data_IF_006122134253
#
_entry.id   IF_006122134253
#
_cell.length_a   1.000
_cell.length_b   1.000
_cell.length_c   1.000
_cell.angle_alpha   90.00
_cell.angle_beta   90.00
_cell.angle_gamma   90.00
#
_symmetry.space_group_name_H-M   'P 1'
#
loop_
_entity.id
_entity.type
_entity.pdbx_description
1 polymer ?
#
# COMPACT_ATOMS: atom_id res chain seq x y z
N UNK A 1 -34.06 23.01 -6.75
CA UNK A 1 -34.91 22.35 -7.48
C UNK A 1 -34.43 21.82 -8.28
N UNK A 2 -34.46 20.49 -8.73
CA UNK A 2 -34.39 19.65 -9.88
C UNK A 2 -32.87 19.68 -10.73
N UNK A 3 -31.40 18.80 -10.43
CA UNK A 3 -31.08 18.13 -11.65
C UNK A 3 -31.50 16.44 -11.22
N UNK A 4 -32.08 15.52 -12.10
CA UNK A 4 -31.72 14.56 -12.58
C UNK A 4 -31.87 14.38 -14.35
N UNK A 5 -31.38 13.06 -14.50
CA UNK A 5 -30.99 12.42 -16.28
C UNK A 5 -29.54 12.66 -15.75
N UNK A 6 -28.86 11.45 -15.99
CA UNK A 6 -28.70 10.12 -16.36
C UNK A 6 -29.25 9.71 -17.56
N UNK A 7 -27.77 9.40 -18.26
CA UNK A 7 -27.88 7.81 -19.04
C UNK A 7 -26.50 7.41 -19.61
N UNK A 8 -26.33 5.84 -18.73
CA UNK A 8 -25.55 5.15 -19.71
C UNK A 8 -26.04 4.49 -21.18
N UNK A 9 -24.69 4.11 -22.17
CA UNK A 9 -24.66 3.57 -23.11
C UNK A 9 -23.15 4.20 -24.06
N UNK A 10 -22.81 3.56 -24.07
CA UNK A 10 -22.70 2.93 -25.78
C UNK A 10 -22.07 1.37 -25.80
N UNK A 11 -22.55 -0.05 -26.11
CA UNK A 11 -21.51 -1.20 -25.91
C UNK A 11 -21.35 -1.13 -27.55
N UNK A 12 -20.07 -2.42 -28.10
CA UNK A 12 -19.80 -2.83 -29.27
C UNK A 12 -19.67 -2.41 -29.94
N UNK A 13 -18.71 -2.08 -30.85
CA UNK A 13 -18.52 -2.58 -32.51
C UNK A 13 -17.17 -3.24 -32.45
N UNK A 14 -17.16 -4.63 -32.76
CA UNK A 14 -16.38 -5.65 -33.17
C UNK A 14 -16.27 -5.32 -34.80
N UNK A 15 -14.76 -5.53 -35.01
CA UNK A 15 -14.34 -5.72 -36.71
C UNK A 15 -14.26 -4.68 -37.47
N UNK A 16 -12.54 -4.04 -37.92
CA UNK A 16 -11.87 -4.01 -39.06
C UNK A 16 -10.84 -4.19 -38.89
N UNK A 17 -9.72 -5.06 -39.21
CA UNK A 17 -8.51 -4.61 -38.98
C UNK A 17 -8.32 -4.41 -39.66
N UNK A 18 -7.94 -3.24 -40.16
CA UNK A 18 -6.51 -2.73 -41.35
C UNK A 18 -5.49 -2.28 -40.70
N UNK A 19 -4.52 -3.17 -41.61
CA UNK A 19 -3.10 -2.76 -41.09
C UNK A 19 -2.41 -1.07 -41.80
N UNK A 20 -2.74 -0.11 -40.88
CA UNK A 20 -1.79 1.09 -41.21
C UNK A 20 -0.45 0.71 -41.28
N UNK A 21 0.06 1.26 -42.30
CA UNK A 21 1.85 1.35 -42.47
C UNK A 21 2.72 1.77 -41.30
N UNK A 22 3.46 1.68 -40.93
CA UNK A 22 3.91 2.07 -39.83
C UNK A 22 4.55 3.58 -40.48
N UNK A 23 4.59 4.35 -40.38
CA UNK A 23 4.72 6.13 -39.85
C UNK A 23 5.55 5.83 -39.42
N UNK A 24 7.17 5.77 -39.63
CA UNK A 24 8.25 6.04 -38.83
C UNK A 24 8.29 7.54 -38.35
N UNK A 25 8.18 8.06 -37.81
CA UNK A 25 8.27 9.27 -36.89
C UNK A 25 9.95 9.03 -37.01
N UNK A 26 10.40 9.87 -37.97
CA UNK A 26 11.63 10.23 -38.03
C UNK A 26 12.12 11.04 -36.28
N UNK A 27 13.22 10.17 -35.90
CA UNK A 27 13.83 10.76 -34.51
C UNK A 27 13.89 12.42 -34.43
N UNK A 28 12.98 13.42 -33.89
CA UNK A 28 14.16 14.66 -33.91
C UNK A 28 14.78 14.18 -32.71
N UNK A 29 16.27 14.69 -33.38
CA UNK A 29 17.49 14.89 -32.63
C UNK A 29 16.82 15.87 -31.60
N UNK A 30 16.30 15.62 -30.55
CA UNK A 30 15.93 16.80 -29.72
C UNK A 30 17.47 17.07 -28.79
N UNK A 31 17.95 18.51 -28.53
CA UNK A 31 18.76 18.89 -27.86
C UNK A 31 19.45 18.35 -26.80
N UNK A 32 20.81 17.72 -26.45
CA UNK A 32 20.94 17.11 -25.16
C UNK A 32 20.67 17.83 -24.20
N UNK A 33 20.41 19.32 -24.35
CA UNK A 33 20.70 20.18 -23.01
C UNK A 33 19.12 20.75 -22.55
N UNK A 34 17.89 19.51 -23.65
CA UNK A 34 16.85 19.84 -23.28
C UNK A 34 16.43 18.91 -22.09
N UNK A 35 16.90 17.61 -22.21
CA UNK A 35 16.43 16.47 -21.10
C UNK A 35 17.82 16.50 -20.22
N UNK A 36 18.28 17.33 -20.25
CA UNK A 36 19.19 17.53 -18.81
C UNK A 36 18.51 18.54 -17.12
N UNK A 37 18.11 17.31 -16.64
CA UNK A 37 17.10 17.59 -15.44
C UNK A 37 17.56 17.32 -14.04
N UNK A 38 17.83 17.67 -13.18
CA UNK A 38 18.18 16.98 -11.98
C UNK A 38 17.61 15.89 -11.87
N UNK A 39 16.16 15.50 -12.39
CA UNK A 39 15.88 14.27 -11.75
C UNK A 39 16.23 13.79 -12.99
N UNK A 40 16.41 13.41 -14.51
CA UNK A 40 16.98 12.76 -15.49
C UNK A 40 18.35 12.02 -15.02
N UNK A 41 19.04 13.12 -14.30
CA UNK A 41 20.45 12.73 -13.76
C UNK A 41 20.51 11.50 -12.82
N UNK A 42 19.85 11.77 -11.88
CA UNK A 42 19.63 11.23 -10.51
C UNK A 42 18.82 9.80 -10.66
N UNK A 43 17.45 9.87 -11.53
CA UNK A 43 17.32 8.63 -11.96
C UNK A 43 18.00 7.70 -13.39
N UNK A 44 18.40 8.32 -13.92
CA UNK A 44 19.75 7.66 -14.58
C UNK A 44 20.57 7.07 -14.05
N UNK A 45 21.04 6.73 -12.82
CA UNK A 45 21.67 6.48 -11.78
C UNK A 45 20.96 4.91 -11.56
N UNK A 46 22.03 3.54 -11.78
CA UNK A 46 21.56 2.40 -11.42
C UNK A 46 20.33 1.95 -10.36
N UNK A 47 20.33 0.88 -10.07
CA UNK A 47 19.21 1.02 -9.01
C UNK A 47 19.62 0.69 -7.77
N UNK A 48 20.93 0.43 -7.57
CA UNK A 48 22.07 -0.31 -6.07
C UNK A 48 23.80 0.04 -6.16
N UNK A 49 23.99 0.22 -7.12
CA UNK A 49 25.62 0.49 -7.20
C UNK A 49 26.47 2.06 -7.13
N UNK A 50 25.39 3.30 -7.15
CA UNK A 50 25.87 4.29 -6.98
C UNK A 50 25.22 5.65 -6.24
N UNK A 51 26.09 5.87 -5.91
CA UNK A 51 25.60 7.20 -4.70
C UNK A 51 24.78 8.21 -5.50
N UNK A 52 23.54 8.65 -5.30
CA UNK A 52 22.84 9.90 -5.52
C UNK A 52 23.60 11.33 -5.44
N UNK A 53 24.30 11.47 -4.51
CA UNK A 53 24.50 12.55 -4.21
C UNK A 53 25.53 13.33 -4.76
N UNK A 54 26.61 12.70 -5.43
CA UNK A 54 27.58 13.45 -6.72
C UNK A 54 26.45 13.79 -7.16
N UNK A 55 25.84 13.39 -8.06
CA UNK A 55 24.83 14.28 -9.00
C UNK A 55 23.84 15.62 -8.91
N UNK A 56 23.95 15.21 -7.05
CA UNK A 56 23.61 17.03 -6.80
C UNK A 56 24.84 17.37 -6.58
N UNK A 57 25.49 17.35 -6.00
CA UNK A 57 27.04 18.17 -5.79
C UNK A 57 27.12 18.95 -6.78
N UNK A 58 27.62 18.43 -7.78
CA UNK A 58 27.40 18.38 -9.38
C UNK A 58 26.71 20.01 -9.66
N UNK A 59 25.26 19.48 -10.15
CA UNK A 59 24.20 20.13 -9.95
C UNK A 59 24.38 21.80 -9.52
N UNK A 60 24.83 21.64 -8.22
CA UNK A 60 25.08 23.17 -7.44
C UNK A 60 26.39 23.75 -7.89
N UNK A 61 27.36 22.96 -8.16
CA UNK A 61 28.80 23.33 -8.73
C UNK A 61 28.51 23.78 -9.55
N UNK A 62 27.95 23.73 -10.62
CA UNK A 62 27.08 24.58 -12.04
C UNK A 62 26.57 25.59 -11.77
N UNK A 63 26.37 26.37 -10.89
CA UNK A 63 25.71 27.33 -10.17
C UNK A 63 23.97 27.35 -10.63
N UNK A 64 23.49 26.22 -10.60
CA UNK A 64 22.19 26.01 -11.10
C UNK A 64 21.00 25.99 -9.92
N UNK A 65 20.21 26.45 -9.37
CA UNK A 65 19.38 26.82 -8.67
C UNK A 65 18.22 25.20 -8.27
N UNK A 66 17.77 25.18 -7.30
CA UNK A 66 17.30 23.62 -6.96
C UNK A 66 16.59 23.83 -6.12
N UNK A 67 14.80 23.96 -6.41
CA UNK A 67 13.92 24.05 -5.75
C UNK A 67 13.58 23.15 -4.73
N UNK A 68 12.73 23.19 -3.58
CA UNK A 68 12.49 22.09 -2.44
C UNK A 68 11.78 21.48 -3.38
N UNK A 69 10.80 21.71 -4.01
CA UNK A 69 9.13 21.07 -4.59
C UNK A 69 9.85 19.95 -5.82
N UNK A 70 11.40 20.11 -5.71
CA UNK A 70 12.05 19.32 -7.41
C UNK A 70 12.88 18.37 -6.25
N UNK A 71 13.64 18.66 -5.32
CA UNK A 71 13.96 17.67 -4.33
C UNK A 71 12.85 16.85 -3.51
N UNK A 72 11.74 17.07 -3.34
CA UNK A 72 11.06 16.65 -2.95
C UNK A 72 10.21 15.61 -4.00
N UNK A 73 9.97 15.92 -4.99
CA UNK A 73 9.26 15.38 -6.00
C UNK A 73 10.41 14.01 -6.33
N UNK A 74 11.02 14.41 -6.59
CA UNK A 74 12.69 13.24 -6.67
C UNK A 74 12.51 12.36 -5.71
N UNK A 75 12.63 12.59 -4.33
CA UNK A 75 12.36 11.87 -3.16
C UNK A 75 11.26 10.88 -3.66
N UNK A 76 10.45 11.37 -4.13
CA UNK A 76 8.83 10.52 -4.18
C UNK A 76 8.87 9.80 -5.89
N UNK A 77 9.44 10.29 -6.50
CA UNK A 77 9.77 9.37 -7.89
C UNK A 77 10.68 8.19 -7.44
N UNK A 78 11.73 8.39 -6.89
CA UNK A 78 12.77 7.53 -6.29
C UNK A 78 11.82 6.50 -5.51
N UNK A 79 11.00 6.83 -4.16
CA UNK A 79 10.38 5.84 -3.81
C UNK A 79 9.23 4.80 -4.83
N UNK A 80 8.16 6.07 -5.83
CA UNK A 80 7.78 4.88 -6.21
C UNK A 80 8.21 3.71 -7.26
N UNK A 81 9.50 4.06 -7.42
CA UNK A 81 10.25 3.07 -7.90
C UNK A 81 11.31 2.16 -7.57
N UNK A 82 10.61 2.35 -5.74
CA UNK A 82 11.13 1.37 -4.56
C UNK A 82 12.60 1.28 -4.08
N UNK A 83 13.11 2.94 -5.01
CA UNK A 83 14.59 2.81 -4.41
C UNK A 83 14.86 3.64 -3.57
N UNK A 84 14.42 3.42 -2.36
CA UNK A 84 14.20 3.61 -0.93
C UNK A 84 15.60 4.55 -0.42
N UNK A 85 17.00 3.52 -0.98
CA UNK A 85 18.18 3.63 -0.51
C UNK A 85 18.72 4.94 -1.05
N UNK A 86 18.05 5.62 -2.74
CA UNK A 86 18.78 6.69 -3.34
C UNK A 86 17.55 7.71 -2.39
N UNK A 87 16.22 7.70 -1.93
CA UNK A 87 15.55 8.67 -1.44
C UNK A 87 15.90 8.74 -0.14
N UNK A 88 16.42 7.77 0.76
CA UNK A 88 17.13 8.55 1.91
C UNK A 88 18.26 9.29 1.90
N UNK A 89 19.19 9.29 1.23
CA UNK A 89 20.26 9.53 0.09
C UNK A 89 20.21 10.91 0.08
N UNK A 90 18.95 11.42 -0.85
CA UNK A 90 18.50 12.70 -1.03
C UNK A 90 18.03 13.38 -0.10
N UNK A 91 17.38 12.72 0.96
CA UNK A 91 16.94 13.23 2.13
C UNK A 91 18.10 13.78 2.87
N UNK A 92 18.79 13.09 3.35
CA UNK A 92 20.21 13.45 3.67
C UNK A 92 20.73 14.08 3.79
N UNK A 93 21.42 14.24 2.14
CA UNK A 93 21.80 15.18 1.70
C UNK A 93 21.17 16.74 1.58
N UNK A 94 19.91 16.83 1.78
CA UNK A 94 19.59 18.17 1.76
C UNK A 94 19.44 18.56 3.27
N UNK A 95 19.48 17.51 4.25
CA UNK A 95 19.77 18.34 5.19
C UNK A 95 21.70 19.07 5.85
N UNK A 96 22.04 17.58 5.06
CA UNK A 96 23.30 18.08 6.11
C UNK A 96 23.81 19.62 4.69
N UNK A 97 23.48 19.75 3.46
CA UNK A 97 23.94 20.67 2.79
C UNK A 97 23.09 22.21 3.19
N UNK A 98 21.88 21.68 3.89
CA UNK A 98 21.04 23.50 4.58
C UNK A 98 20.18 23.96 3.05
N UNK A 99 20.20 23.41 2.17
CA UNK A 99 19.20 23.85 0.51
C UNK A 99 18.39 24.27 0.83
N UNK A 100 17.38 24.57 2.11
CA UNK A 100 16.13 24.87 2.38
C UNK A 100 16.09 24.48 3.46
N UNK A 101 14.96 25.04 3.98
CA UNK A 101 14.28 24.86 5.38
C UNK A 101 13.31 23.81 5.16
N UNK A 102 13.33 23.03 5.72
CA UNK A 102 12.83 21.66 6.23
C UNK A 102 11.93 21.89 6.90
N UNK A 103 10.17 21.19 6.35
CA UNK A 103 9.30 21.08 6.79
C UNK A 103 8.95 19.58 8.45
N UNK A 104 7.61 19.47 8.94
CA UNK A 104 7.70 18.42 9.30
C UNK A 104 7.40 17.29 8.86
N UNK A 105 7.17 17.70 7.49
CA UNK A 105 6.40 16.63 6.11
C UNK A 105 7.78 16.27 5.78
N UNK A 106 8.79 16.88 5.59
CA UNK A 106 10.01 16.47 5.26
C UNK A 106 10.84 15.50 6.41
N UNK A 107 10.54 15.50 7.50
CA UNK A 107 10.97 15.03 8.78
C UNK A 107 10.68 13.78 8.76
N UNK A 108 8.76 13.30 8.09
CA UNK A 108 7.99 12.71 8.34
C UNK A 108 8.57 11.39 7.15
N UNK A 109 8.77 11.86 5.86
CA UNK A 109 8.90 11.31 5.12
C UNK A 109 10.45 10.31 5.33
N UNK A 110 11.36 11.21 5.96
CA UNK A 110 12.69 10.94 6.54
C UNK A 110 12.87 9.55 7.44
N UNK A 111 11.69 9.69 8.35
CA UNK A 111 11.47 8.54 9.27
C UNK A 111 10.69 7.42 8.96
N UNK A 112 10.00 7.52 8.01
CA UNK A 112 9.55 6.41 7.07
C UNK A 112 10.45 5.58 6.23
N UNK A 113 11.42 6.55 5.46
CA UNK A 113 12.71 6.15 4.77
C UNK A 113 14.07 5.47 6.05
N UNK A 114 13.91 5.86 6.76
CA UNK A 114 15.22 5.47 7.74
C UNK A 114 14.36 3.82 8.44
N UNK A 115 12.76 4.14 8.78
CA UNK A 115 12.33 2.46 9.01
C UNK A 115 12.63 1.37 7.62
N UNK A 116 12.44 2.00 6.69
CA UNK A 116 12.00 1.33 5.83
C UNK A 116 14.12 0.34 5.42
N UNK A 117 15.02 1.20 5.77
CA UNK A 117 16.20 0.77 5.03
C UNK A 117 17.08 0.59 6.47
N UNK A 118 16.36 1.15 7.75
CA UNK A 118 17.73 0.74 8.96
C UNK A 118 16.67 -0.09 9.92
N UNK A 119 15.61 -0.23 9.84
CA UNK A 119 14.61 -0.86 10.94
C UNK A 119 13.98 0.23 11.80
N UNK A 120 13.29 0.06 12.58
CA UNK A 120 12.47 0.60 13.49
C UNK A 120 13.43 1.23 14.60
N UNK A 121 14.40 0.55 15.16
CA UNK A 121 15.19 1.01 16.00
C UNK A 121 15.82 2.15 15.88
N UNK A 122 16.40 2.20 14.63
CA UNK A 122 16.71 3.38 14.06
C UNK A 122 15.78 4.36 13.43
N UNK A 123 15.06 4.51 13.34
CA UNK A 123 13.84 5.18 13.02
C UNK A 123 13.19 6.03 14.52
N UNK A 124 13.91 5.14 15.97
CA UNK A 124 13.15 6.03 17.12
C UNK A 124 14.20 6.59 17.45
N UNK A 125 15.63 6.17 16.63
CA UNK A 125 16.58 7.62 17.02
C UNK A 125 16.67 8.83 15.92
N UNK A 126 15.95 8.57 15.23
CA UNK A 126 15.93 9.70 14.13
C UNK A 126 14.77 10.30 14.65
N UNK A 127 13.50 9.39 15.16
CA UNK A 127 12.62 10.53 15.87
C UNK A 127 13.31 11.35 17.03
N UNK A 128 13.86 10.82 17.43
CA UNK A 128 14.31 11.38 18.98
C UNK A 128 15.35 12.97 18.54
N UNK A 129 15.96 12.64 17.51
CA UNK A 129 16.77 13.73 16.79
C UNK A 129 16.08 14.78 15.98
N UNK A 130 14.66 14.40 16.18
CA UNK A 130 13.91 16.05 15.56
C UNK A 130 13.81 16.69 16.33
N UNK A 131 13.89 18.31 16.16
CA UNK A 131 13.78 19.49 16.63
C UNK A 131 11.94 19.18 17.07
N UNK A 132 12.13 19.37 18.64
CA UNK A 132 10.37 19.36 19.10
C UNK A 132 9.68 19.98 18.45
N UNK A 133 9.52 21.16 18.12
CA UNK A 133 8.88 21.89 17.17
C UNK A 133 8.65 21.35 16.08
N UNK A 134 9.48 20.71 15.51
CA UNK A 134 9.00 20.15 14.03
C UNK A 134 8.27 18.86 14.16
N UNK A 135 8.00 17.99 15.07
CA UNK A 135 7.11 17.20 15.47
C UNK A 135 6.24 17.65 15.47
N UNK A 136 5.12 17.39 14.19
CA UNK A 136 3.89 17.85 14.21
C UNK A 136 2.88 16.70 14.22
N UNK A 137 2.03 16.66 13.68
CA UNK A 137 0.99 15.23 13.83
C UNK A 137 1.14 14.91 12.82
N UNK A 138 1.76 15.21 11.70
CA UNK A 138 2.36 14.50 10.71
C UNK A 138 3.54 13.46 11.04
N UNK A 139 4.74 14.07 11.64
CA UNK A 139 5.60 13.22 12.16
C UNK A 139 5.22 11.74 13.06
N UNK A 140 4.11 12.59 13.99
CA UNK A 140 3.91 11.17 14.93
C UNK A 140 2.74 10.47 14.16
N UNK A 141 1.84 11.00 13.26
CA UNK A 141 1.10 9.69 12.75
C UNK A 141 1.98 8.75 11.75
N UNK A 142 3.49 8.89 11.32
CA UNK A 142 4.08 8.52 10.77
C UNK A 142 4.65 7.40 11.80
N UNK A 143 5.10 7.80 12.87
CA UNK A 143 5.68 7.10 14.01
C UNK A 143 4.69 6.31 14.37
N UNK A 144 3.77 6.31 14.75
CA UNK A 144 2.57 5.46 15.33
C UNK A 144 1.77 4.64 14.29
N UNK A 145 1.93 4.97 13.15
CA UNK A 145 2.16 4.11 11.89
C UNK A 145 3.25 3.10 11.83
N UNK A 146 4.36 3.53 12.39
CA UNK A 146 5.46 2.36 12.23
C UNK A 146 5.12 1.26 13.21
N UNK A 147 4.73 1.59 14.62
CA UNK A 147 4.33 0.60 15.57
C UNK A 147 3.02 0.05 15.56
N UNK A 148 2.14 0.41 14.54
CA UNK A 148 0.81 -0.39 14.58
C UNK A 148 1.08 -1.45 13.52
N UNK A 149 2.28 -1.84 13.10
CA UNK A 149 2.64 -3.00 11.97
C UNK A 149 2.67 -4.05 13.04
N UNK A 150 3.05 -4.48 13.96
CA UNK A 150 3.15 -5.34 14.63
C UNK A 150 2.42 -5.27 16.41
N UNK A 151 1.65 -6.74 16.96
CA UNK A 151 1.50 -6.42 18.08
C UNK A 151 1.97 -6.15 19.03
N UNK A 152 3.62 -6.52 19.00
CA UNK A 152 4.63 -6.37 20.01
C UNK A 152 4.54 -5.13 19.78
N UNK A 153 4.34 -4.18 19.50
CA UNK A 153 5.02 -2.83 19.63
C UNK A 153 3.52 -1.85 20.31
N UNK A 154 2.80 -2.69 20.69
CA UNK A 154 1.14 -2.33 21.16
C UNK A 154 1.51 -1.08 22.47
N UNK A 155 2.22 -0.74 23.30
CA UNK A 155 2.43 0.40 24.13
C UNK A 155 2.74 1.21 23.57
N UNK A 156 3.97 1.40 22.57
CA UNK A 156 4.59 2.01 22.05
C UNK A 156 3.80 3.32 21.24
N UNK A 157 3.07 2.60 20.16
CA UNK A 157 1.05 2.60 19.68
C UNK A 157 0.56 3.51 20.51
N UNK A 158 0.34 2.90 21.62
CA UNK A 158 -0.88 3.36 22.55
C UNK A 158 0.06 4.55 23.30
N UNK A 159 1.44 4.99 23.46
CA UNK A 159 2.18 5.80 23.80
C UNK A 159 2.11 6.98 23.05
N UNK A 160 2.41 6.91 21.90
CA UNK A 160 2.00 7.93 20.55
C UNK A 160 0.91 8.41 20.50
N UNK A 161 -0.57 7.35 20.72
CA UNK A 161 -1.33 7.70 20.25
C UNK A 161 -2.60 9.21 21.03
N UNK A 162 -1.73 8.37 22.61
CA UNK A 162 -2.11 9.30 23.81
C UNK A 162 -1.27 10.53 24.11
N UNK A 163 -0.04 10.33 23.30
CA UNK A 163 0.22 12.00 23.46
C UNK A 163 -0.14 12.91 22.09
N UNK A 164 -0.30 12.22 21.00
CA UNK A 164 -1.22 13.04 20.09
C UNK A 164 -2.23 13.49 20.49
N UNK A 165 -2.65 12.31 21.25
CA UNK A 165 -4.48 13.08 22.10
C UNK A 165 -4.03 14.64 22.96
N UNK A 166 -3.21 14.62 23.69
CA UNK A 166 -2.65 15.25 24.62
C UNK A 166 -2.47 16.76 24.35
N UNK A 167 -2.09 16.84 23.14
CA UNK A 167 -1.42 17.75 21.81
C UNK A 167 -2.27 18.10 21.03
N UNK A 168 -3.82 17.95 20.83
CA UNK A 168 -4.70 17.87 20.29
C UNK A 168 -4.49 18.09 18.83
N UNK A 169 -3.67 16.78 18.40
CA UNK A 169 -3.13 16.24 17.07
C UNK A 169 -3.77 15.21 16.19
N UNK A 170 -4.81 14.98 17.03
CA UNK A 170 -6.30 14.12 16.48
C UNK A 170 -7.02 14.74 15.90
N UNK A 171 -6.94 15.34 15.24
CA UNK A 171 -7.75 16.54 14.04
C UNK A 171 -7.99 15.59 12.77
N UNK A 172 -7.18 14.21 12.66
CA UNK A 172 -7.31 13.44 11.12
C UNK A 172 -8.03 12.47 11.46
N UNK A 173 -8.04 11.64 10.56
CA UNK A 173 -8.71 10.44 10.44
C UNK A 173 -8.05 9.56 10.82
N UNK A 174 -6.48 9.47 10.50
CA UNK A 174 -5.81 8.65 10.17
C UNK A 174 -4.98 8.12 11.35
N UNK A 175 -4.51 8.61 12.45
CA UNK A 175 -4.09 7.90 13.84
C UNK A 175 -5.27 7.07 13.99
N UNK A 176 -6.56 7.41 13.94
CA UNK A 176 -7.48 6.02 14.35
C UNK A 176 -7.37 5.29 13.45
N UNK A 177 -7.20 5.46 12.52
CA UNK A 177 -7.26 4.27 11.56
C UNK A 177 -5.89 3.17 11.71
N UNK A 178 -4.68 3.88 11.92
CA UNK A 178 -3.37 3.02 12.70
C UNK A 178 -3.54 2.20 13.57
N UNK A 179 -4.43 3.02 14.87
CA UNK A 179 -5.21 2.20 16.08
C UNK A 179 -6.31 1.28 15.68
N UNK A 180 -7.22 1.28 14.49
CA UNK A 180 -8.23 0.19 14.61
C UNK A 180 -7.71 -0.94 14.01
N UNK A 181 -6.27 -0.73 12.80
CA UNK A 181 -5.51 -1.89 11.87
C UNK A 181 -4.80 -2.15 13.50
N UNK A 182 -4.46 -1.71 14.73
CA UNK A 182 -3.67 -2.28 15.47
C UNK A 182 -4.53 -2.99 16.27
N UNK A 183 -5.53 -2.61 17.10
CA UNK A 183 -6.84 -3.88 17.57
C UNK A 183 -7.20 -4.33 17.22
N UNK A 184 -7.17 -4.31 15.65
CA UNK A 184 -7.68 -6.07 14.52
C UNK A 184 -6.46 -6.54 15.11
N UNK A 185 -5.40 -6.12 14.56
CA UNK A 185 -4.32 -7.49 14.62
C UNK A 185 -4.19 -8.29 15.82
N UNK A 186 -4.51 -7.46 17.15
CA UNK A 186 -4.64 -7.84 18.62
C UNK A 186 -6.11 -8.79 18.99
N UNK A 187 -6.86 -8.72 18.05
CA UNK A 187 -8.00 -9.20 18.08
C UNK A 187 -9.17 -8.88 18.93
N UNK A 188 -8.79 -7.51 19.30
CA UNK A 188 -9.67 -7.10 20.25
C UNK A 188 -10.53 -5.93 19.64
N UNK A 189 -11.89 -6.61 19.35
CA UNK A 189 -12.93 -5.70 18.77
C UNK A 189 -13.39 -4.68 19.51
N UNK A 190 -13.89 -4.62 20.89
CA UNK A 190 -14.38 -3.91 21.64
C UNK A 190 -13.52 -2.60 21.62
N UNK A 191 -12.10 -2.87 21.54
CA UNK A 191 -10.87 -1.23 21.50
C UNK A 191 -11.45 -0.98 19.85
N UNK A 192 -11.79 -1.92 18.54
CA UNK A 192 -12.16 -1.11 17.87
C UNK A 192 -13.06 -0.13 17.38
N UNK A 193 -14.01 -0.96 18.36
CA UNK A 193 -15.42 -0.18 18.22
C UNK A 193 -15.39 1.68 18.91
N UNK A 194 -14.33 1.26 20.14
CA UNK A 194 -13.72 2.34 20.98
C UNK A 194 -13.39 3.57 20.02
N UNK A 195 -12.47 3.08 19.39
CA UNK A 195 -11.32 3.99 18.93
C UNK A 195 -12.43 4.78 17.50
N UNK A 196 -13.57 3.66 16.40
CA UNK A 196 -14.69 4.29 15.63
C UNK A 196 -15.29 5.04 16.73
N UNK A 197 -15.71 5.31 17.85
CA UNK A 197 -16.53 6.01 19.15
C UNK A 197 -15.69 7.27 18.86
N UNK A 198 -14.88 7.28 19.21
CA UNK A 198 -14.07 8.41 19.68
C UNK A 198 -13.54 9.12 18.00
N UNK A 199 -13.19 8.48 17.23
CA UNK A 199 -13.35 9.68 16.04
C UNK A 199 -14.60 10.32 15.60
N UNK A 200 -15.70 9.59 15.87
CA UNK A 200 -16.88 10.45 15.45
C UNK A 200 -17.01 11.42 17.10
N UNK A 201 -16.69 11.21 18.27
CA UNK A 201 -16.96 11.88 19.07
C UNK A 201 -15.75 13.45 19.08
N UNK A 202 -14.81 12.95 18.20
CA UNK A 202 -13.86 14.64 17.98
C UNK A 202 -14.03 14.71 17.10
N UNK A 203 -15.27 14.70 16.29
CA UNK A 203 -15.88 15.01 15.00
C UNK A 203 -14.95 15.31 14.06
N UNK A 204 -14.10 14.10 13.90
CA UNK A 204 -13.58 14.12 12.75
C UNK A 204 -14.13 13.01 11.77
N UNK A 205 -14.94 13.98 10.53
CA UNK A 205 -15.60 13.39 9.76
C UNK A 205 -14.91 12.92 8.82
N UNK A 206 -14.96 11.74 8.41
CA UNK A 206 -14.37 11.06 6.99
C UNK A 206 -14.74 10.21 6.45
N UNK A 207 -14.62 9.75 5.03
CA UNK A 207 -15.59 9.16 3.88
C UNK A 207 -16.05 7.98 4.69
N UNK A 208 -16.79 7.35 4.50
CA UNK A 208 -17.68 6.80 5.29
C UNK A 208 -17.48 5.69 5.20
N UNK A 209 -17.05 5.18 3.62
CA UNK A 209 -16.69 4.36 2.85
C UNK A 209 -15.11 3.92 3.04
N UNK A 210 -14.41 4.93 3.40
CA UNK A 210 -13.27 4.44 3.55
C UNK A 210 -13.11 4.29 5.04
N UNK A 211 -13.80 4.60 5.94
CA UNK A 211 -13.73 4.22 7.35
C UNK A 211 -14.18 2.72 7.77
N UNK A 212 -15.66 2.43 6.37
CA UNK A 212 -16.16 0.92 6.98
C UNK A 212 -15.36 -0.07 6.30
N UNK A 213 -14.49 0.01 5.20
CA UNK A 213 -13.20 -0.52 5.32
C UNK A 213 -12.38 -0.54 5.67
N UNK A 214 -11.61 0.46 6.56
CA UNK A 214 -10.72 -0.04 7.27
C UNK A 214 -11.18 -0.62 9.00
N UNK A 215 -12.89 -0.33 9.05
CA UNK A 215 -13.16 -1.12 10.44
C UNK A 215 -13.11 -2.64 9.90
N UNK A 216 -13.84 -3.04 8.68
CA UNK A 216 -14.08 -4.13 7.92
C UNK A 216 -12.71 -4.96 7.85
N UNK A 217 -11.45 -4.76 7.38
CA UNK A 217 -10.46 -4.85 7.45
C UNK A 217 -10.03 -5.41 9.05
N UNK A 218 -10.22 -4.61 9.89
CA UNK A 218 -9.84 -4.94 11.37
C UNK A 218 -10.50 -5.89 11.62
N UNK A 219 -11.95 -5.80 11.94
CA UNK A 219 -12.93 -7.30 12.19
C UNK A 219 -12.44 -8.78 11.00
N UNK A 220 -12.01 -8.23 9.79
CA UNK A 220 -11.41 -9.49 9.23
C UNK A 220 -10.22 -10.13 9.52
N UNK A 221 -9.45 -9.29 10.66
CA UNK A 221 -8.13 -10.36 10.91
C UNK A 221 -8.79 -10.47 12.63
N UNK A 222 -9.91 -10.39 13.27
CA UNK A 222 -10.16 -11.00 14.18
C UNK A 222 -10.91 -12.52 14.06
N UNK A 223 -10.57 -13.45 14.35
CA UNK A 223 -11.33 -14.65 14.62
C UNK A 223 -12.61 -14.96 14.89
N UNK A 224 -13.73 -13.86 14.58
CA UNK A 224 -14.57 -14.54 14.48
C UNK A 224 -15.47 -13.99 12.93
N UNK A 225 -16.14 -14.64 12.32
CA UNK A 225 -16.46 -14.47 10.96
C UNK A 225 -17.95 -14.11 10.85
N UNK A 226 -18.70 -14.37 12.19
CA UNK A 226 -19.77 -13.81 12.35
C UNK A 226 -19.85 -12.56 12.52
N UNK A 227 -19.32 -11.95 13.36
CA UNK A 227 -19.03 -10.87 13.50
C UNK A 227 -18.87 -9.57 12.31
N UNK A 228 -17.66 -10.18 11.41
CA UNK A 228 -17.19 -9.66 10.55
C UNK A 228 -18.47 -9.44 9.28
N UNK A 229 -19.09 -10.81 8.97
CA UNK A 229 -20.17 -11.16 7.63
C UNK A 229 -21.17 -10.22 8.26
N UNK A 230 -21.95 -10.19 10.03
CA UNK A 230 -22.97 -9.45 10.00
C UNK A 230 -22.67 -7.67 10.28
N UNK A 231 -21.32 -7.14 10.12
CA UNK A 231 -20.79 -5.71 10.33
C UNK A 231 -20.91 -5.89 8.48
N UNK A 232 -20.65 -6.80 7.78
CA UNK A 232 -20.60 -6.66 6.13
C UNK A 232 -21.76 -6.49 5.30
N UNK A 233 -22.79 -7.04 5.98
CA UNK A 233 -24.30 -7.24 5.60
C UNK A 233 -25.14 -5.68 6.15
N UNK A 234 -24.66 -5.17 7.40
CA UNK A 234 -25.18 -4.08 7.52
C UNK A 234 -23.85 -3.06 6.88
N UNK A 235 -23.56 -2.71 6.16
CA UNK A 235 -22.66 -2.07 4.96
C UNK A 235 -23.71 -1.85 3.53
N UNK A 236 -24.27 -3.25 3.24
CA UNK A 236 -24.75 -3.37 1.74
C UNK A 236 -26.11 -3.06 1.90
N UNK A 237 -26.62 -2.75 3.01
CA UNK A 237 -28.25 -2.57 3.40
C UNK A 237 -28.42 -0.90 3.21
N UNK A 238 -26.61 0.15 3.55
CA UNK A 238 -26.48 1.28 3.96
C UNK A 238 -26.87 2.11 2.41
N UNK A 239 -27.16 3.51 2.50
CA UNK A 239 -26.56 4.59 1.35
C UNK A 239 -26.41 5.61 1.68
N UNK A 240 -24.94 5.69 0.77
CA UNK A 240 -24.76 5.37 -0.58
C UNK A 240 -24.66 3.58 -0.55
N UNK A 241 -24.79 3.06 -1.32
CA UNK A 241 -24.07 1.86 -1.26
C UNK A 241 -22.37 1.78 -1.38
N UNK A 242 -22.47 0.92 -0.38
CA UNK A 242 -20.88 0.73 -0.10
C UNK A 242 -20.09 0.03 -1.12
N UNK A 243 -18.82 0.49 -0.69
CA UNK A 243 -17.85 0.49 -2.15
C UNK A 243 -16.39 -0.69 -1.72
N UNK A 244 -16.27 -1.22 -2.01
CA UNK A 244 -15.25 -2.79 -1.23
C UNK A 244 -14.09 -2.37 -1.46
N UNK A 245 -13.23 -1.66 -1.23
CA UNK A 245 -11.93 -1.71 -1.47
C UNK A 245 -11.08 -2.97 -1.58
N UNK A 246 -10.21 -3.16 -2.71
CA UNK A 246 -9.81 -4.36 -3.26
C UNK A 246 -8.79 -5.84 -2.01
N UNK A 247 -8.07 -4.43 -1.18
CA UNK A 247 -7.01 -4.72 -0.27
C UNK A 247 -8.11 -4.86 1.14
N UNK A 248 -9.20 -4.88 1.78
CA UNK A 248 -10.36 -5.33 1.84
C UNK A 248 -10.90 -6.43 1.83
N UNK A 249 -11.46 -6.86 0.42
CA UNK A 249 -11.79 -7.95 0.22
C UNK A 249 -10.48 -9.23 0.16
N UNK A 250 -9.71 -9.01 0.39
CA UNK A 250 -8.62 -10.21 0.23
C UNK A 250 -8.49 -10.25 1.72
N UNK A 251 -8.79 -9.05 2.46
CA UNK A 251 -8.88 -9.55 4.23
C UNK A 251 -9.61 -10.66 4.42
N UNK A 252 -11.10 -9.58 4.13
CA UNK A 252 -11.89 -10.87 4.75
C UNK A 252 -12.07 -12.16 3.81
N UNK A 253 -11.25 -12.63 2.34
CA UNK A 253 -11.18 -13.60 2.22
C UNK A 253 -10.12 -14.48 2.60
N UNK A 254 -8.98 -13.93 3.46
CA UNK A 254 -8.24 -14.67 4.11
C UNK A 254 -8.58 -15.36 5.61
N UNK A 255 -10.10 -14.32 5.80
CA UNK A 255 -10.89 -14.17 7.40
C UNK A 255 -11.50 -15.83 7.23
N UNK A 256 -12.38 -15.54 5.95
CA UNK A 256 -13.11 -17.27 5.55
C UNK A 256 -12.03 -18.55 5.12
N UNK A 257 -11.12 -18.27 4.63
CA UNK A 257 -10.35 -19.63 4.85
C UNK A 257 -9.92 -19.84 6.13
N UNK A 258 -9.60 -19.02 7.09
CA UNK A 258 -9.46 -19.17 8.31
C UNK A 258 -10.43 -19.72 9.11
N UNK A 259 -11.64 -19.75 8.69
CA UNK A 259 -12.52 -19.84 9.02
C UNK A 259 -13.04 -20.93 8.54
N UNK A 260 -12.41 -21.48 7.76
CA UNK A 260 -12.72 -23.37 6.90
C UNK A 260 -13.74 -22.91 5.79
N UNK A 261 -13.90 -21.86 5.21
CA UNK A 261 -14.89 -22.02 4.15
C UNK A 261 -14.54 -21.04 2.80
N UNK A 262 -14.05 -22.00 2.57
CA UNK A 262 -12.71 -21.89 0.89
C UNK A 262 -13.95 -21.14 -0.02
N UNK A 263 -15.20 -21.68 0.13
CA UNK A 263 -16.21 -21.52 -1.10
C UNK A 263 -16.62 -19.76 -0.86
N UNK A 264 -16.73 -19.38 0.27
CA UNK A 264 -17.26 -18.02 0.36
C UNK A 264 -15.92 -17.13 0.46
N UNK A 265 -14.92 -17.78 0.44
CA UNK A 265 -13.50 -17.32 0.09
C UNK A 265 -13.43 -16.76 -1.55
N UNK A 266 -13.65 -17.54 -2.01
CA UNK A 266 -13.34 -17.82 -3.22
C UNK A 266 -14.23 -16.55 -4.10
N UNK A 267 -15.86 -17.04 -3.52
CA UNK A 267 -16.79 -15.62 -3.86
C UNK A 267 -16.33 -14.41 -3.42
N UNK A 268 -15.67 -14.17 -2.79
CA UNK A 268 -15.17 -12.90 -1.82
C UNK A 268 -13.79 -12.30 -2.91
N UNK A 269 -13.00 -13.41 -2.96
CA UNK A 269 -11.88 -12.90 -4.45
C UNK A 269 -12.48 -12.54 -5.45
N UNK A 270 -13.75 -13.36 -6.26
CA UNK A 270 -14.27 -13.06 -7.35
C UNK A 270 -14.73 -11.39 -7.02
N UNK A 271 -15.54 -11.41 -6.19
CA UNK A 271 -16.29 -9.79 -6.16
C UNK A 271 -15.20 -9.01 -5.87
N UNK A 272 -13.81 -8.91 -5.51
CA UNK A 272 -12.55 -8.62 -5.08
C UNK A 272 -11.21 -7.70 -6.89
N UNK A 273 -11.41 -8.93 -7.42
CA UNK A 273 -11.54 -8.64 -8.69
C UNK A 273 -12.27 -7.72 -9.53
N UNK A 274 -13.69 -7.52 -9.52
CA UNK A 274 -13.96 -6.19 -9.94
C UNK A 274 -14.36 -5.24 -9.60
N UNK A 275 -13.07 -4.46 -8.22
CA UNK A 275 -13.07 -3.28 -7.39
C UNK A 275 -11.49 -2.96 -7.92
N UNK A 276 -10.86 -3.76 -8.22
CA UNK A 276 -9.36 -3.61 -8.65
C UNK A 276 -9.35 -2.60 -9.62
N UNK A 277 -8.11 -1.33 -9.44
CA UNK A 277 -8.10 -0.59 -10.18
C UNK A 277 -7.16 -0.52 -11.12
N UNK A 278 -7.11 -0.14 -12.34
CA UNK A 278 -5.92 -0.05 -13.21
C UNK A 278 -4.49 0.20 -12.90
N UNK A 279 -4.37 0.76 -11.88
CA UNK A 279 -2.51 1.12 -11.20
C UNK A 279 -2.54 -0.33 -10.60
N UNK A 280 -3.24 -0.61 -9.53
CA UNK A 280 -2.78 -1.55 -8.86
C UNK A 280 -3.21 -3.01 -9.46
N UNK A 281 -3.96 -3.46 -10.79
CA UNK A 281 -4.07 -4.22 -11.28
C UNK A 281 -3.09 -5.70 -11.32
N UNK A 282 -1.93 -5.44 -11.06
CA UNK A 282 -0.63 -6.68 -11.68
C UNK A 282 -0.15 -6.48 -10.39
N UNK A 283 -0.53 -5.98 -9.06
CA UNK A 283 0.05 -6.07 -7.49
C UNK A 283 -1.77 -6.85 -6.96
N UNK A 284 -2.56 -6.38 -7.45
CA UNK A 284 -3.54 -7.12 -6.72
C UNK A 284 -3.56 -8.80 -7.52
N UNK A 285 -3.29 -8.69 -8.64
CA UNK A 285 -3.40 -9.54 -9.70
C UNK A 285 -2.32 -10.97 -9.03
N UNK A 286 -1.32 -10.38 -8.03
CA UNK A 286 -0.16 -11.44 -7.45
C UNK A 286 -0.99 -12.06 -6.40
N UNK A 287 -1.16 -11.09 -5.73
CA UNK A 287 -2.10 -11.38 -4.15
C UNK A 287 -3.51 -12.45 -4.31
N UNK A 288 -4.40 -11.89 -5.44
CA UNK A 288 -5.16 -13.03 -5.72
C UNK A 288 -4.93 -14.32 -6.25
N UNK A 289 -4.12 -13.93 -7.30
CA UNK A 289 -3.19 -15.85 -7.21
C UNK A 289 -3.26 -16.40 -6.12
N UNK A 290 -2.15 -16.40 -5.11
CA UNK A 290 -1.81 -16.74 -3.90
C UNK A 290 -3.21 -17.37 -3.17
N UNK A 291 -3.47 -15.82 -2.50
CA UNK A 291 -5.89 -16.16 -2.06
C UNK A 291 -6.06 -17.42 -2.97
N UNK A 292 -6.34 -17.66 -3.91
CA UNK A 292 -7.03 -18.48 -5.03
C UNK A 292 -6.28 -19.79 -4.89
N UNK A 293 -5.19 -19.60 -4.71
CA UNK A 293 -4.34 -21.30 -4.25
C UNK A 293 -4.63 -21.82 -3.05
N UNK A 294 -4.84 -20.81 -2.03
CA UNK A 294 -4.73 -20.95 -0.59
C UNK A 294 -6.15 -21.88 -0.58
N UNK A 295 -7.00 -21.32 -1.12
CA UNK A 295 -8.66 -21.67 -1.31
C UNK A 295 -8.77 -22.78 -2.38
N UNK A 296 -7.73 -23.56 -2.86
CA UNK A 296 -7.74 -24.25 -3.54
C UNK A 296 -8.39 -24.31 -4.99
N UNK A 297 -8.94 -23.00 -5.36
CA UNK A 297 -9.16 -22.69 -6.12
C UNK A 297 -8.03 -23.06 -7.77
N UNK A 298 -8.02 -23.99 -8.80
CA UNK A 298 -6.67 -24.25 -9.49
C UNK A 298 -7.06 -23.49 -10.80
N UNK A 299 -9.06 -23.24 -10.90
CA UNK A 299 -9.15 -23.05 -12.51
C UNK A 299 -8.79 -21.35 -12.32
N UNK A 300 -9.01 -21.01 -11.32
CA UNK A 300 -9.27 -19.65 -11.31
C UNK A 300 -7.62 -18.77 -11.10
N UNK A 301 -6.20 -19.81 -10.47
CA UNK A 301 -5.29 -19.42 -10.52
C UNK A 301 -4.85 -19.59 -12.20
N UNK A 302 -5.37 -20.93 -12.78
CA UNK A 302 -4.97 -20.45 -14.11
C UNK A 302 -5.47 -19.52 -15.27
N UNK A 303 -6.66 -19.24 -14.24
CA UNK A 303 -7.36 -18.00 -15.55
C UNK A 303 -5.95 -16.71 -15.04
N UNK A 304 -5.61 -16.30 -14.36
CA UNK A 304 -5.15 -14.96 -13.53
C UNK A 304 -3.70 -15.30 -14.37
N UNK A 305 -2.82 -16.54 -14.38
CA UNK A 305 -1.79 -17.05 -14.69
C UNK A 305 -1.28 -16.70 -16.08
N UNK A 306 -2.68 -16.73 -16.88
CA UNK A 306 -2.96 -16.49 -18.35
C UNK A 306 -2.84 -14.96 -18.77
N UNK A 307 -3.15 -14.66 -17.22
CA UNK A 307 -4.13 -12.84 -17.74
C UNK A 307 -2.28 -12.40 -17.73
N UNK A 308 -1.51 -12.53 -16.16
CA UNK A 308 -0.27 -12.03 -15.95
C UNK A 308 0.67 -12.49 -16.80
N UNK A 309 0.58 -13.70 -17.55
CA UNK A 309 1.87 -14.25 -18.06
C UNK A 309 1.41 -14.68 -19.15
N UNK A 310 1.37 -13.94 -20.08
CA UNK A 310 0.16 -14.04 -21.66
C UNK A 310 1.55 -14.82 -22.00
N UNK A 311 2.56 -14.84 -21.80
CA UNK A 311 3.74 -15.38 -23.36
C UNK A 311 4.82 -16.75 -22.19
N UNK A 312 4.19 -16.68 -21.41
CA UNK A 312 5.14 -17.88 -20.35
C UNK A 312 4.42 -19.50 -20.69
N UNK A 313 4.18 -19.46 -21.92
CA UNK A 313 4.55 -21.08 -22.78
C UNK A 313 5.23 -21.25 -23.53
N UNK A 314 6.65 -21.55 -22.47
CA UNK A 314 8.00 -22.68 -23.33
C UNK A 314 8.46 -23.09 -21.99
N UNK A 315 7.80 -24.26 -21.03
CA UNK A 315 8.92 -24.63 -20.30
C UNK A 315 9.73 -24.31 -18.93
N UNK A 316 8.67 -24.81 -18.10
CA UNK A 316 9.50 -25.68 -16.65
C UNK A 316 7.75 -25.93 -15.71
N UNK A 317 7.95 -26.97 -15.47
CA UNK A 317 7.12 -27.87 -13.97
C UNK A 317 7.96 -26.62 -12.81
N UNK A 318 7.32 -25.73 -12.06
CA UNK A 318 7.38 -25.51 -10.71
C UNK A 318 7.05 -26.33 -9.54
N UNK A 319 7.99 -27.15 -9.05
CA UNK A 319 7.67 -28.23 -7.98
C UNK A 319 7.09 -26.76 -6.52
N UNK A 320 5.80 -27.36 -6.07
CA UNK A 320 5.63 -26.84 -5.22
C UNK A 320 6.09 -26.56 -3.78
N UNK A 321 6.61 -25.48 -3.67
CA UNK A 321 7.40 -25.03 -2.53
C UNK A 321 6.08 -24.91 -1.13
N UNK A 322 6.23 -25.89 -0.32
CA UNK A 322 5.03 -25.33 1.20
C UNK A 322 6.55 -24.72 1.89
N UNK A 323 5.68 -23.14 1.59
CA UNK A 323 6.40 -22.27 2.85
C UNK A 323 5.84 -22.40 4.35
N UNK A 324 6.53 -22.81 5.04
CA UNK A 324 6.04 -22.34 6.64
C UNK A 324 5.82 -21.25 6.61
N UNK A 325 5.35 -21.13 7.85
CA UNK A 325 4.47 -19.41 8.15
C UNK A 325 5.46 -18.63 8.64
N UNK A 326 5.45 -17.23 7.91
CA UNK A 326 6.12 -16.10 8.81
C UNK A 326 5.37 -15.02 8.45
N UNK A 327 5.00 -14.92 9.48
CA UNK A 327 3.89 -13.28 9.70
C UNK A 327 3.81 -12.57 8.45
N UNK A 328 2.65 -12.49 7.97
CA UNK A 328 2.01 -11.74 7.16
C UNK A 328 2.08 -10.23 7.54
N UNK A 329 3.15 -9.45 7.33
CA UNK A 329 3.39 -7.95 7.47
C UNK A 329 2.71 -7.38 6.21
N UNK A 330 1.64 -7.03 6.02
CA UNK A 330 1.32 -6.38 4.56
C UNK A 330 2.26 -5.11 4.56
N UNK A 331 2.59 -5.40 3.13
CA UNK A 331 3.11 -3.62 2.81
C UNK A 331 1.86 -2.54 3.01
N UNK A 332 1.88 -1.77 3.72
CA UNK A 332 1.04 -0.67 3.55
C UNK A 332 1.41 0.34 3.21
N UNK A 333 1.89 0.80 1.83
CA UNK A 333 1.49 1.46 1.24
C UNK A 333 0.69 2.47 1.40
N UNK A 334 1.68 3.84 2.33
CA UNK A 334 0.61 4.72 3.08
C UNK A 334 0.14 5.59 1.55
N UNK A 335 -1.28 5.30 1.75
CA UNK A 335 -2.02 6.22 0.21
C UNK A 335 -1.94 8.01 1.15
N UNK A 336 -0.66 8.42 0.70
CA UNK A 336 -0.67 9.72 1.74
C UNK A 336 -0.21 10.83 0.78
N UNK A 337 -0.21 10.29 -0.46
CA UNK A 337 0.32 11.50 -1.83
C UNK A 337 -0.63 11.46 -2.51
N UNK A 338 -1.92 12.13 -2.77
CA UNK A 338 -2.80 13.27 -3.00
C UNK A 338 -3.11 14.08 -2.18
N UNK A 339 -2.33 15.09 -2.46
CA UNK A 339 -2.31 16.59 -1.72
C UNK A 339 -3.12 17.30 -2.42
N UNK A 340 -4.40 17.48 -1.91
CA UNK A 340 -5.62 18.76 -2.14
C UNK A 340 -4.62 19.48 -2.14
N UNK A 341 -4.19 20.72 -2.86
CA UNK A 341 -3.85 22.18 -2.87
C UNK A 341 -4.97 22.72 -2.58
N UNK A 342 -4.35 23.32 -1.40
CA UNK A 342 -5.89 24.44 -0.88
C UNK A 342 -5.29 25.51 0.27
N UNK A 343 -4.83 26.50 -0.13
CA UNK A 343 -4.44 27.61 0.68
C UNK A 343 -4.49 27.82 1.89
N UNK A 344 -3.46 28.78 2.15
CA UNK A 344 -3.17 30.08 3.13
C UNK A 344 -2.79 29.43 4.38
N UNK A 345 -1.73 30.49 5.26
CA UNK A 345 -1.56 31.75 5.04
C UNK A 345 -0.70 32.04 6.28
N UNK A 346 0.27 32.53 6.04
CA UNK A 346 1.35 32.66 6.99
C UNK A 346 0.55 33.57 8.59
N UNK A 347 1.36 33.31 9.94
CA UNK A 347 1.83 34.14 10.90
C UNK A 347 2.24 33.52 11.87
N UNK A 348 4.01 33.96 12.57
CA UNK A 348 4.13 34.77 12.35
C UNK A 348 4.82 35.43 14.22
N UNK A 349 6.30 35.31 14.63
CA UNK A 349 6.56 36.08 15.84
C UNK A 349 6.66 34.85 16.78
N UNK A 350 7.87 34.76 17.81
CA UNK A 350 8.68 35.38 18.33
C UNK A 350 9.71 35.01 19.65
N UNK A 351 10.61 35.32 19.71
CA UNK A 351 11.68 35.54 20.67
C UNK A 351 12.09 34.97 22.02
N UNK A 352 13.56 34.35 21.64
CA UNK A 352 14.21 34.91 22.85
C UNK A 352 14.18 34.20 24.52
N UNK A 353 15.74 33.84 24.31
CA UNK A 353 16.31 33.91 25.89
C UNK A 353 17.02 32.37 26.72
N UNK A 354 18.13 32.53 26.27
CA UNK A 354 19.47 32.30 27.49
C UNK A 354 19.46 31.64 28.51
N UNK A 355 21.02 31.34 28.68
CA UNK A 355 21.61 30.58 30.22
C UNK A 355 21.57 28.90 29.78
N UNK A 356 23.01 28.34 29.53
CA UNK A 356 24.20 28.81 30.63
C UNK A 356 24.03 27.68 31.78
N UNK A 357 25.42 27.00 31.70
CA UNK A 357 25.88 25.61 32.03
C UNK A 357 26.82 25.00 31.73
N UNK A 358 27.92 25.21 32.36
CA UNK A 358 28.90 24.22 32.13
C UNK A 358 29.19 23.09 32.92
N UNK A 359 29.09 21.69 33.00
CA UNK A 359 30.24 20.80 33.70
C UNK A 359 30.36 19.73 32.67
N UNK A 360 31.72 19.99 32.89
CA UNK A 360 33.04 18.37 32.98
C UNK A 360 32.59 17.51 33.91
N UNK A 361 32.67 16.25 33.05
CA UNK A 361 32.67 15.25 33.74
C UNK A 361 33.64 13.59 32.84
N UNK A 362 34.57 13.71 33.15
CA UNK A 362 35.43 12.08 32.84
C UNK A 362 35.00 11.32 33.32
N UNK A 363 35.26 10.23 32.50
CA UNK A 363 35.34 8.84 33.26
C UNK A 363 35.64 7.65 32.04
N UNK A 364 36.88 7.33 32.12
CA UNK A 364 37.14 6.58 31.73
C UNK A 364 37.02 5.14 32.38
N UNK A 365 37.29 4.25 30.73
CA UNK A 365 36.12 2.20 31.68
C UNK A 365 36.81 1.65 30.57
N UNK A 366 38.56 1.15 30.67
CA UNK A 366 38.86 0.35 29.86
C UNK A 366 38.06 -0.91 30.48
N UNK A 367 38.05 -1.92 29.25
CA UNK A 367 37.52 -3.41 29.81
C UNK A 367 38.03 -4.69 28.48
N UNK A 368 39.26 -4.59 28.45
CA UNK A 368 39.61 -5.94 27.92
C UNK A 368 38.94 -7.12 27.57
N UNK A 369 38.79 -7.98 27.02
CA UNK A 369 37.89 -9.51 27.04
C UNK A 369 37.96 -10.12 25.49
N UNK A 370 39.09 -10.84 25.48
CA UNK A 370 39.19 -12.02 24.58
C UNK A 370 38.54 -12.89 24.02
N UNK A 371 38.34 -13.64 22.79
CA UNK A 371 38.54 -15.10 22.74
C UNK A 371 37.13 -15.67 22.61
N UNK A 372 36.55 -16.40 21.61
CA UNK A 372 37.73 -17.30 20.63
C UNK A 372 36.28 -17.93 19.62
N UNK A 373 35.83 -18.01 18.72
CA UNK A 373 36.46 -19.51 17.75
C UNK A 373 35.33 -20.74 17.48
N UNK A 374 35.36 -20.80 16.24
CA UNK A 374 34.93 -21.75 16.10
C UNK A 374 33.54 -21.69 14.77
N UNK A 375 33.55 -22.18 13.73
CA UNK A 375 34.34 -22.87 12.94
C UNK A 375 32.78 -23.86 12.86
N UNK A 376 32.42 -24.08 11.12
CA UNK A 376 31.49 -25.33 10.80
C UNK A 376 30.77 -25.32 9.96
N UNK A 377 31.78 -25.41 8.69
CA UNK A 377 31.16 -26.07 7.09
C UNK A 377 30.22 -27.19 6.91
N UNK A 378 29.31 -27.28 6.42
CA UNK A 378 28.31 -28.62 5.98
C UNK A 378 27.66 -28.60 4.50
N UNK A 379 28.45 -29.21 3.82
CA UNK A 379 27.88 -29.48 2.08
C UNK A 379 27.26 -30.66 2.63
N UNK A 380 26.77 -30.88 1.45
CA UNK A 380 25.47 -32.34 1.23
C UNK A 380 25.26 -31.70 0.10
N UNK A 381 25.78 -33.03 -1.12
CA UNK A 381 25.49 -32.85 -2.00
C UNK A 381 24.72 -34.04 -2.28
N UNK A 382 23.68 -34.46 -3.18
CA UNK A 382 22.66 -35.45 -3.06
C UNK A 382 22.41 -35.50 -4.62
N UNK A 383 22.71 -36.31 -5.19
CA UNK A 383 21.77 -36.44 -6.52
C UNK A 383 20.83 -37.44 -6.92
N UNK A 384 19.98 -37.79 -8.10
CA UNK A 384 19.05 -38.56 -7.55
C UNK A 384 18.20 -38.63 -8.86
N UNK A 385 18.36 -39.64 -10.06
CA UNK A 385 18.06 -39.94 -11.71
C UNK A 385 16.60 -39.89 -11.01
N UNK A 386 15.68 -40.05 -12.01
CA UNK A 386 14.49 -40.80 -11.79
C UNK A 386 13.32 -40.67 -13.16
N UNK A 387 14.05 -41.11 -14.17
CA UNK A 387 12.84 -41.39 -15.57
C UNK A 387 11.65 -41.74 -15.52
N UNK A 388 10.46 -41.37 -15.98
CA UNK A 388 9.24 -41.63 -16.20
C UNK A 388 8.30 -41.46 -16.89
N UNK A 389 8.60 -41.81 -18.28
CA UNK A 389 7.52 -41.73 -19.27
C UNK A 389 6.20 -42.20 -18.94
N UNK A 390 5.02 -41.50 -19.28
CA UNK A 390 3.80 -41.62 -19.72
C UNK A 390 2.71 -40.94 -20.54
N UNK A 391 2.86 -41.69 -21.62
CA UNK A 391 2.32 -41.43 -22.70
C UNK A 391 0.45 -41.26 -22.76
N UNK A 392 -0.75 -40.47 -22.89
CA UNK A 392 -2.40 -40.63 -22.60
C UNK A 392 -2.85 -39.40 -23.54
N UNK A 393 -2.84 -39.91 -24.67
CA UNK A 393 -3.59 -39.77 -25.69
C UNK A 393 -4.84 -39.82 -25.16
N UNK A 394 -5.67 -38.65 -25.73
CA UNK A 394 -7.25 -38.92 -25.12
C UNK A 394 -7.86 -37.33 -25.66
N UNK A 395 -8.44 -37.50 -26.92
CA UNK A 395 -9.18 -36.78 -27.80
C UNK A 395 -10.85 -37.24 -27.37
N UNK A 396 -12.11 -36.25 -27.47
CA UNK A 396 -13.21 -36.79 -27.06
C UNK A 396 -14.11 -35.32 -27.59
N UNK A 397 -14.34 -35.07 -28.50
CA UNK A 397 -15.36 -34.51 -29.37
C UNK A 397 -16.44 -34.79 -28.92
N UNK A 398 -17.29 -33.05 -28.94
CA UNK A 398 -18.87 -33.42 -28.32
C UNK A 398 -19.80 -32.30 -28.61
N UNK A 399 -19.80 -32.09 -30.05
CA UNK A 399 -20.66 -30.96 -30.68
C UNK A 399 -22.54 -31.12 -29.39
N UNK A 400 -23.16 -30.02 -29.20
CA UNK A 400 -24.60 -30.46 -28.82
C UNK A 400 -25.32 -29.05 -28.96
N UNK A 401 -25.88 -28.69 -30.52
CA UNK A 401 -26.43 -27.70 -30.39
C UNK A 401 -28.28 -28.33 -30.05
N UNK A 402 -28.47 -27.06 -29.68
CA UNK A 402 -30.02 -27.54 -28.71
C UNK A 402 -30.45 -25.80 -28.41
N UNK A 403 -31.39 -25.07 -29.84
CA UNK A 403 -32.21 -24.48 -30.19
C UNK A 403 -33.64 -24.38 -29.24
N UNK A 404 -34.33 -23.90 -28.98
CA UNK A 404 -35.52 -23.64 -28.01
C UNK A 404 -35.90 -21.84 -27.91
N UNK A 405 -36.98 -22.04 -28.67
CA UNK A 405 -37.80 -20.71 -29.38
C UNK A 405 -39.06 -21.11 -27.92
N UNK A 406 -39.35 -20.10 -27.92
CA UNK A 406 -40.64 -20.00 -26.76
C UNK A 406 -41.07 -18.27 -26.76
N UNK A 407 -41.53 -18.08 -27.22
CA UNK A 407 -43.06 -17.13 -27.28
C UNK A 407 -44.03 -16.91 -26.36
N UNK A 408 -44.52 -15.98 -25.83
CA UNK A 408 -45.25 -15.87 -24.65
C UNK A 408 -46.18 -14.41 -24.68
N UNK A 409 -47.10 -14.08 -25.71
CA UNK A 409 -47.76 -12.70 -25.63
C UNK A 409 -48.40 -13.25 -24.08
N UNK A 410 -49.22 -11.81 -23.76
CA UNK A 410 -49.68 -12.05 -22.19
C UNK A 410 -49.90 -10.56 -22.36
N UNK A 411 -51.05 -10.11 -22.89
CA UNK A 411 -51.74 -8.47 -22.62
C UNK A 411 -52.97 -9.22 -21.31
N UNK A 412 -52.77 -8.14 -20.31
CA UNK A 412 -53.73 -7.90 -19.57
C UNK A 412 -54.40 -6.53 -19.12
N UNK A 413 -55.07 -5.58 -19.12
CA UNK A 413 -55.94 -4.62 -19.02
C UNK A 413 -56.10 -4.42 -17.48
N UNK A 414 -55.95 -3.22 -16.91
CA UNK A 414 -56.49 -3.10 -15.41
C UNK A 414 -56.32 -1.15 -15.27
N UNK A 415 -57.26 -0.69 -16.01
CA UNK A 415 -57.74 0.64 -15.61
C UNK A 415 -58.17 0.20 -13.80
N UNK A 416 -57.95 1.43 -13.02
CA UNK A 416 -58.88 1.74 -12.13
C UNK A 416 -58.13 2.79 -11.17
N UNK A 417 -59.31 4.11 -11.21
CA UNK A 417 -59.45 5.24 -11.02
C UNK A 417 -58.98 5.93 -9.34
N UNK A 418 -58.77 6.80 -9.32
CA UNK A 418 -59.01 7.73 -7.64
C UNK A 418 -57.83 8.13 -6.70
N UNK A 419 -57.78 9.15 -7.01
CA UNK A 419 -58.71 10.13 -6.32
C UNK A 419 -58.02 10.83 -5.15
N UNK A 420 -58.09 12.55 -5.14
CA UNK A 420 -57.38 13.07 -3.85
C UNK A 420 -55.64 13.14 -3.79
#
# INVERSE_FOLDING_TARGET
MMQHLGRYAIKNLLLIRRRTPSIRFSVTLTSPELNDTLHSRVMARGRERWKVTPPLDEWLKQGKEIKPTELRGLINALCESQRFDHALQVSEWITKRGVFNLSPEDFAYRLYLVEIRSGLKEADKFFKSIPKNMRDDSVYNILLSLYTKSKNTRHEAEAIYQKMREQNMLSKPYPYYNMIALYGLLGERNMVDEIVRQMKENGVEHDKILTANNVLKAYASIPDVEVMEKFMMGLEVEEPRFVLAWQTGISVAKAYLNGGSSKKAIEMLRRTELVVDAKSKDAANKVLMEMYGDAGAKQDVSRLNRLIYPNSKKGKKTRAHKSEGEDGGYSHYPIYYYVDRGGGGSSGGGGGGGGGGDSDGDGDGDGDGDGDGDGGDGDGDGDGDGDGDGDGDGAGDGDGDGDGDGDGDGDDDGDDDGGD
#
